data_IF_941239799140
#
_entry.id   IF_941239799140
#
_cell.length_a   1.000
_cell.length_b   1.000
_cell.length_c   1.000
_cell.angle_alpha   90.00
_cell.angle_beta   90.00
_cell.angle_gamma   90.00
#
_symmetry.space_group_name_H-M   'P 1'
#
loop_
_entity.id
_entity.type
_entity.pdbx_description
1 polymer ?
#
# COMPACT_ATOMS: atom_id res chain seq x y z
N UNK A 1 4.21 4.22 17.07
CA UNK A 1 4.69 2.31 16.84
C UNK A 1 5.67 2.63 16.27
N UNK A 2 6.87 1.36 16.57
CA UNK A 2 8.12 0.81 16.01
C UNK A 2 7.54 0.91 14.14
N UNK A 3 8.46 1.22 13.30
CA UNK A 3 8.16 0.58 12.27
C UNK A 3 9.54 -0.37 11.75
N UNK A 4 9.37 -1.16 10.63
CA UNK A 4 9.97 -1.77 10.24
C UNK A 4 11.43 -1.34 10.02
N UNK A 5 12.64 -2.15 9.77
CA UNK A 5 14.16 -1.49 9.78
C UNK A 5 13.80 -1.41 7.82
N UNK A 6 13.10 -2.49 7.74
CA UNK A 6 13.34 -2.88 6.00
C UNK A 6 11.82 -3.15 5.52
N UNK A 7 11.35 -2.77 4.25
CA UNK A 7 9.96 -3.27 3.72
C UNK A 7 10.47 -3.43 1.92
N UNK A 8 10.03 -4.77 1.81
CA UNK A 8 11.16 -4.99 0.08
C UNK A 8 10.16 -4.48 -0.63
N UNK A 9 11.11 -3.72 -1.38
CA UNK A 9 10.87 -3.32 -2.85
C UNK A 9 9.64 -3.73 -3.65
N UNK A 10 8.68 -3.44 -4.46
CA UNK A 10 8.03 -4.28 -5.11
C UNK A 10 6.65 -4.69 -4.08
N UNK A 11 7.01 -4.57 -2.83
CA UNK A 11 5.56 -5.32 -1.52
C UNK A 11 4.73 -4.80 -2.04
N UNK A 12 3.16 -4.98 -1.81
CA UNK A 12 2.05 -4.20 -1.53
C UNK A 12 1.74 -3.94 -0.80
N UNK A 13 1.10 -2.53 0.06
CA UNK A 13 0.71 -2.88 1.14
C UNK A 13 -0.04 -1.71 1.25
N UNK A 14 -1.02 -1.45 2.50
CA UNK A 14 -1.85 -0.68 3.15
C UNK A 14 -0.93 0.10 3.90
N UNK A 15 -1.27 1.89 3.86
CA UNK A 15 -0.59 3.02 4.94
C UNK A 15 -1.55 3.57 5.23
N UNK A 16 -1.54 3.51 6.41
CA UNK A 16 -3.07 4.78 7.17
C UNK A 16 -1.38 5.76 7.98
N UNK A 17 -1.86 7.11 7.22
CA UNK A 17 -1.73 7.93 7.78
C UNK A 17 -2.25 9.17 8.94
N UNK A 18 -1.59 9.67 9.35
CA UNK A 18 -2.75 10.71 10.23
C UNK A 18 -2.80 11.96 9.30
N UNK A 19 -3.76 12.48 8.86
CA UNK A 19 -4.37 13.53 7.97
C UNK A 19 -4.76 14.86 8.74
N UNK A 20 -4.58 14.92 9.80
CA UNK A 20 -4.83 16.02 11.20
C UNK A 20 -6.25 15.62 11.68
N UNK A 21 -6.77 16.75 11.98
CA UNK A 21 -7.74 17.09 13.10
C UNK A 21 -9.27 17.61 12.34
N UNK A 22 -10.28 16.84 11.97
CA UNK A 22 -11.48 17.42 11.77
C UNK A 22 -11.59 19.14 12.35
N UNK A 23 -11.73 20.35 11.57
CA UNK A 23 -12.21 21.50 12.75
C UNK A 23 -13.06 21.67 13.08
N UNK A 24 -13.94 21.03 13.02
CA UNK A 24 -15.64 20.47 13.62
C UNK A 24 -16.03 19.81 14.71
N UNK A 25 -15.38 18.91 14.61
CA UNK A 25 -15.14 17.70 15.80
C UNK A 25 -14.05 17.60 16.88
N UNK A 26 -12.82 18.56 16.10
CA UNK A 26 -11.75 17.98 17.08
C UNK A 26 -11.40 16.69 16.84
N UNK A 27 -11.76 15.61 16.08
CA UNK A 27 -11.42 14.39 15.87
C UNK A 27 -10.30 14.26 14.67
N UNK A 28 -9.07 13.63 15.34
CA UNK A 28 -8.17 13.02 14.43
C UNK A 28 -8.57 12.35 12.75
N UNK A 29 -7.82 12.63 12.29
CA UNK A 29 -8.59 12.06 10.71
C UNK A 29 -7.14 11.37 10.36
N UNK A 30 -7.65 10.19 9.56
CA UNK A 30 -6.62 9.57 9.20
C UNK A 30 -7.39 9.03 7.79
N UNK A 31 -6.08 8.62 6.57
CA UNK A 31 -5.55 8.41 5.63
C UNK A 31 -5.28 7.36 5.19
N UNK A 32 -6.10 6.23 4.18
CA UNK A 32 -5.61 5.05 3.95
C UNK A 32 -5.02 5.09 2.48
N UNK A 33 -3.35 4.82 1.69
CA UNK A 33 -2.98 4.27 0.72
C UNK A 33 -3.08 2.75 0.41
N UNK A 34 -3.06 2.00 -0.58
CA UNK A 34 -2.79 1.68 -0.79
C UNK A 34 -1.91 1.35 -2.33
N UNK A 35 -0.67 0.61 -2.33
CA UNK A 35 0.42 0.55 -3.24
C UNK A 35 1.29 -0.25 -3.07
N UNK A 36 2.42 0.15 -4.23
CA UNK A 36 3.46 -0.91 -4.34
C UNK A 36 4.73 0.34 -3.52
N UNK A 37 5.51 -0.68 -2.83
CA UNK A 37 6.73 -0.27 -2.02
C UNK A 37 7.68 0.71 -3.41
N UNK A 38 8.26 1.63 -3.64
CA UNK A 38 9.58 2.03 -4.45
C UNK A 38 10.43 1.84 -3.54
N UNK A 39 10.58 2.86 -2.20
CA UNK A 39 12.11 2.65 -0.99
C UNK A 39 11.15 3.14 -0.02
N UNK A 40 12.19 2.57 1.02
CA UNK A 40 12.09 2.57 1.83
C UNK A 40 13.41 2.69 3.02
N UNK A 41 13.87 4.35 2.94
CA UNK A 41 15.32 4.47 4.10
C UNK A 41 14.84 4.59 5.99
N UNK A 42 14.03 4.31 6.10
CA UNK A 42 13.72 4.51 7.55
C UNK A 42 12.78 6.12 8.34
N UNK A 43 12.91 6.68 7.12
CA UNK A 43 12.40 8.26 7.34
C UNK A 43 11.01 8.34 6.49
N UNK A 44 11.28 7.77 4.73
CA UNK A 44 10.60 8.21 3.90
C UNK A 44 9.86 7.11 3.54
N UNK A 45 8.44 6.78 3.41
CA UNK A 45 8.29 5.64 2.68
C UNK A 45 7.78 6.12 1.19
N UNK A 46 8.54 5.93 0.32
CA UNK A 46 7.91 6.35 -1.14
C UNK A 46 6.87 4.99 -1.73
N UNK A 47 5.89 4.88 -2.07
CA UNK A 47 5.14 4.42 -2.98
C UNK A 47 4.18 4.97 -4.14
N UNK A 48 4.09 4.07 -5.16
CA UNK A 48 3.17 3.89 -5.73
C UNK A 48 1.76 3.40 -5.82
N UNK A 49 1.01 4.75 -5.50
CA UNK A 49 -0.38 4.06 -4.69
C UNK A 49 -1.20 3.74 -6.58
N UNK A 50 -1.85 2.05 -5.87
CA UNK A 50 -3.09 1.73 -7.05
C UNK A 50 -3.79 2.83 -7.41
N UNK A 51 -4.23 2.94 -8.91
CA UNK A 51 -5.56 3.62 -9.59
C UNK A 51 -6.60 2.61 -8.57
N UNK A 52 -7.53 3.64 -8.18
CA UNK A 52 -9.23 3.39 -8.00
C UNK A 52 -9.91 2.37 -8.93
N UNK A 53 -10.41 1.21 -8.40
CA UNK A 53 -11.06 0.02 -9.61
C UNK A 53 -11.90 0.91 -10.35
N UNK A 54 -12.80 1.87 -10.42
CA UNK A 54 -13.60 2.33 -11.04
C UNK A 54 -13.20 3.44 -11.53
N UNK A 55 -11.94 3.72 -11.83
CA UNK A 55 -11.19 4.55 -12.44
C UNK A 55 -11.44 5.77 -11.89
N UNK A 56 -11.67 6.71 -11.00
CA UNK A 56 -11.95 7.63 -10.33
C UNK A 56 -10.58 8.31 -10.20
N UNK A 57 -9.32 7.38 -9.70
CA UNK A 57 -8.32 7.79 -9.38
C UNK A 57 -7.33 7.22 -10.08
N UNK A 58 -6.59 7.99 -10.62
CA UNK A 58 -5.02 7.45 -11.36
C UNK A 58 -4.01 6.66 -10.06
N UNK A 59 -2.86 5.92 -10.85
CA UNK A 59 -1.92 5.58 -9.50
C UNK A 59 -1.21 7.00 -9.60
N UNK A 60 -0.91 7.21 -8.48
CA UNK A 60 0.03 8.17 -7.88
C UNK A 60 1.41 7.87 -7.39
N UNK A 61 2.35 8.24 -7.77
CA UNK A 61 3.87 8.51 -6.50
C UNK A 61 3.22 9.12 -5.41
N UNK A 62 3.73 8.69 -4.35
CA UNK A 62 3.42 9.46 -2.97
C UNK A 62 4.91 9.32 -2.31
N UNK A 63 5.43 10.21 -1.49
CA UNK A 63 6.53 9.95 -0.34
C UNK A 63 5.86 10.37 0.97
N UNK A 64 5.96 9.42 1.81
CA UNK A 64 4.94 9.34 2.97
C UNK A 64 6.37 9.15 4.24
N UNK A 65 6.20 10.64 4.96
CA UNK A 65 7.35 10.87 5.99
C UNK A 65 6.34 9.57 7.59
N UNK A 66 7.70 9.30 7.62
CA UNK A 66 7.47 8.00 8.93
C UNK A 66 6.86 8.38 9.93
N UNK A 67 6.71 9.85 10.24
CA UNK A 67 6.44 10.38 11.45
C UNK A 67 4.84 9.97 11.58
N UNK A 68 4.18 10.38 9.90
CA UNK A 68 2.83 10.32 9.88
C UNK A 68 2.34 8.98 9.69
N UNK A 69 2.81 8.05 9.97
CA UNK A 69 2.88 6.58 9.47
C UNK A 69 1.76 5.72 10.80
N UNK A 70 0.63 5.91 11.30
CA UNK A 70 0.08 5.27 11.88
C UNK A 70 0.08 3.32 12.34
N UNK A 71 -0.04 2.83 10.90
CA UNK A 71 -0.13 1.41 10.77
C UNK A 71 0.14 1.00 9.01
N UNK A 72 1.09 0.12 8.90
CA UNK A 72 1.43 -0.66 8.19
C UNK A 72 0.57 -2.09 8.29
N UNK A 73 -0.24 -2.34 6.74
CA UNK A 73 -0.13 -3.75 6.55
C UNK A 73 -0.28 -4.51 5.22
N UNK A 74 0.76 -5.49 5.22
CA UNK A 74 1.06 -6.21 3.53
C UNK A 74 -0.22 -6.68 3.47
N UNK A 75 -0.15 -6.10 2.16
CA UNK A 75 -1.25 -6.82 0.86
C UNK A 75 -0.64 -8.00 0.46
N UNK A 76 -0.68 -9.57 0.29
CA UNK A 76 -0.34 -10.36 -0.38
C UNK A 76 -1.09 -10.77 -1.50
N UNK A 77 -0.07 -10.68 -2.97
CA UNK A 77 -0.27 -10.57 -3.82
C UNK A 77 -1.35 -12.26 -4.29
N UNK A 78 -2.07 -11.86 -5.31
CA UNK A 78 -2.86 -13.06 -5.57
C UNK A 78 -2.24 -13.83 -6.27
N UNK A 79 -1.73 -14.97 -5.70
CA UNK A 79 -1.31 -15.93 -6.70
C UNK A 79 -2.74 -16.51 -7.68
N UNK A 80 -1.80 -16.18 -8.92
CA UNK A 80 -2.28 -17.05 -10.13
C UNK A 80 -2.16 -18.07 -10.08
N UNK A 81 -2.95 -18.94 -9.93
CA UNK A 81 -2.89 -20.44 -10.14
C UNK A 81 -3.75 -20.66 -11.84
N UNK A 82 -3.43 -20.67 -12.83
CA UNK A 82 -3.72 -20.21 -14.36
C UNK A 82 -2.38 -20.80 -14.93
N UNK A 83 -1.44 -21.32 -14.32
CA UNK A 83 -0.62 -22.24 -15.30
C UNK A 83 -0.39 -23.88 -15.00
N UNK A 84 -1.98 -24.54 -14.55
CA UNK A 84 -1.64 -25.95 -14.42
C UNK A 84 -3.08 -26.69 -14.98
N UNK A 85 -3.75 -25.92 -15.97
CA UNK A 85 -4.64 -26.66 -16.98
C UNK A 85 -4.71 -27.59 -18.41
N UNK A 86 -3.76 -27.13 -18.61
CA UNK A 86 -3.71 -27.47 -20.08
C UNK A 86 -1.64 -28.63 -19.96
N UNK A 87 -2.06 -29.95 -19.18
CA UNK A 87 -1.78 -31.32 -20.00
C UNK A 87 -2.30 -32.50 -19.04
N UNK A 88 -3.41 -32.52 -19.75
CA UNK A 88 -4.13 -34.41 -19.57
C UNK A 88 -5.21 -34.02 -20.57
N UNK A 89 -5.05 -34.78 -21.51
CA UNK A 89 -6.25 -34.73 -22.62
C UNK A 89 -5.67 -35.25 -24.03
N UNK A 90 -4.62 -35.64 -24.70
CA UNK A 90 -4.34 -36.30 -25.67
C UNK A 90 -3.80 -38.24 -25.16
N UNK A 91 -4.60 -38.68 -25.47
CA UNK A 91 -4.94 -40.47 -25.98
C UNK A 91 -5.98 -40.16 -27.27
#
# INVERSE_FOLDING_TARGET
MPLPKFIPVGARLMVRTLDGNDPRTGRQQFRDYIGHVRSWDGETLSITRDPAANGSRSAQDLSIPCDSIVALKPIPERKNNALTKNKTGMQ
#
